data_IF_199563986189
#
_entry.id   IF_199563986189
#
_cell.length_a   1.000
_cell.length_b   1.000
_cell.length_c   1.000
_cell.angle_alpha   90.00
_cell.angle_beta   90.00
_cell.angle_gamma   90.00
#
_symmetry.space_group_name_H-M   'P 1'
#
loop_
_entity.id
_entity.type
_entity.pdbx_description
1 polymer ?
#
# COMPACT_ATOMS: atom_id res chain seq x y z
N UNK A 1 -19.38 -1.93 -2.43
CA UNK A 1 -18.49 -2.03 -0.98
C UNK A 1 -17.17 -1.64 -2.42
N UNK A 2 -17.21 -0.42 -1.94
CA UNK A 2 -15.85 0.64 -3.37
C UNK A 2 -14.18 0.33 -2.28
N UNK A 3 -13.82 -0.76 -3.42
CA UNK A 3 -12.91 -1.64 -2.68
C UNK A 3 -11.41 -0.85 -2.42
N UNK A 4 -10.98 -0.17 -1.29
CA UNK A 4 -10.46 1.05 -1.43
C UNK A 4 -8.85 -0.15 -1.05
N UNK A 5 -7.84 0.26 -2.16
CA UNK A 5 -6.40 -0.05 -1.96
C UNK A 5 -6.29 0.81 -0.63
N UNK A 6 -5.57 0.11 0.82
CA UNK A 6 -4.95 1.01 1.75
C UNK A 6 -3.49 0.63 1.02
N UNK A 7 -2.80 1.50 1.08
CA UNK A 7 -1.97 2.08 0.78
C UNK A 7 -0.68 2.41 1.90
N UNK A 8 0.63 1.75 1.94
CA UNK A 8 1.40 1.62 2.54
C UNK A 8 1.92 3.16 3.06
N UNK A 9 1.27 4.09 2.46
CA UNK A 9 1.36 5.53 3.16
C UNK A 9 0.14 5.84 3.88
N UNK A 10 0.56 6.59 4.65
CA UNK A 10 -0.46 7.18 6.29
C UNK A 10 -1.07 8.41 5.23
N UNK A 11 -0.35 9.15 4.63
CA UNK A 11 -0.75 10.49 3.90
C UNK A 11 -2.14 9.69 2.95
N UNK A 12 -1.18 9.12 2.30
CA UNK A 12 -2.32 8.59 0.89
C UNK A 12 -3.91 7.93 1.31
N UNK A 13 -3.62 7.47 2.04
CA UNK A 13 -4.98 6.84 3.17
C UNK A 13 -5.62 8.26 3.48
N UNK A 14 -5.28 8.86 4.15
CA UNK A 14 -5.58 10.04 4.89
C UNK A 14 -6.31 10.88 3.11
N UNK A 15 -5.67 11.10 2.25
CA UNK A 15 -6.07 11.92 0.92
C UNK A 15 -7.07 11.13 0.35
N UNK A 16 -7.18 9.66 0.33
CA UNK A 16 -8.37 8.90 0.06
C UNK A 16 -9.55 9.29 0.36
N UNK A 17 -9.21 9.04 2.17
CA UNK A 17 -10.88 9.67 2.74
C UNK A 17 -10.86 11.05 2.53
N UNK A 18 -10.30 11.77 2.19
CA UNK A 18 -10.21 13.44 1.91
C UNK A 18 -11.25 13.59 0.64
N UNK A 19 -10.49 13.46 -0.10
CA UNK A 19 -11.55 13.44 -1.75
C UNK A 19 -12.53 12.62 -1.31
N UNK A 20 -13.24 11.37 -0.52
CA UNK A 20 -14.47 11.00 -0.39
C UNK A 20 -14.93 12.17 0.23
N UNK A 21 -14.74 12.49 1.48
CA UNK A 21 -15.34 13.78 1.97
C UNK A 21 -15.94 15.54 1.28
N UNK A 22 -14.76 15.28 0.26
CA UNK A 22 -14.51 16.67 -0.40
C UNK A 22 -14.51 16.11 -1.97
N UNK A 23 -16.24 15.40 -2.74
CA UNK A 23 -15.97 14.93 -3.88
C UNK A 23 -16.42 15.80 -5.23
N UNK A 24 -16.44 17.35 -4.74
CA UNK A 24 -16.88 18.66 -5.45
C UNK A 24 -15.66 18.81 -6.02
N UNK A 25 -14.62 18.92 -5.12
CA UNK A 25 -13.36 19.38 -5.43
C UNK A 25 -12.44 18.43 -6.19
N UNK A 26 -11.33 19.36 -6.98
CA UNK A 26 -10.73 18.96 -8.01
C UNK A 26 -9.01 18.08 -7.25
N UNK A 27 -9.16 17.69 -8.19
CA UNK A 27 -7.79 16.43 -7.23
C UNK A 27 -6.91 17.96 -6.90
N UNK A 28 -6.72 18.90 -7.58
CA UNK A 28 -5.49 19.77 -7.34
C UNK A 28 -5.88 20.51 -5.71
N UNK A 29 -7.08 20.49 -5.58
CA UNK A 29 -7.23 21.09 -4.87
C UNK A 29 -7.21 20.58 -3.28
N UNK A 30 -7.76 19.12 -3.61
CA UNK A 30 -7.30 17.86 -2.83
C UNK A 30 -6.63 17.81 -2.42
N UNK A 31 -5.45 17.60 -3.21
CA UNK A 31 -3.74 17.53 -2.68
C UNK A 31 -3.51 18.21 -2.01
N UNK A 32 -3.50 19.62 -2.38
CA UNK A 32 -3.08 21.19 -1.81
C UNK A 32 -4.20 21.54 -0.31
N UNK A 33 -5.19 21.24 -0.35
CA UNK A 33 -5.99 21.24 0.74
C UNK A 33 -5.75 20.27 1.98
N UNK A 34 -5.64 19.05 1.54
CA UNK A 34 -5.34 17.84 2.12
C UNK A 34 -4.11 17.69 2.59
N UNK A 35 -2.92 18.26 1.84
CA UNK A 35 -1.24 18.28 2.19
C UNK A 35 -1.23 19.37 3.09
N UNK A 36 -2.46 20.68 3.53
CA UNK A 36 -2.20 21.88 4.68
C UNK A 36 -3.22 21.17 5.79
N UNK A 37 -3.93 20.43 5.65
CA UNK A 37 -4.66 19.80 6.65
C UNK A 37 -3.98 19.04 7.39
N UNK A 38 -3.41 17.79 6.70
CA UNK A 38 -3.01 16.84 7.39
C UNK A 38 -1.24 17.40 7.89
N UNK A 39 -0.85 18.49 7.62
CA UNK A 39 0.63 19.36 8.25
C UNK A 39 0.16 19.52 9.20
N UNK A 40 -1.22 20.24 9.97
CA UNK A 40 -2.04 21.11 10.48
C UNK A 40 -2.55 19.81 11.80
N UNK A 41 -2.68 18.69 10.95
CA UNK A 41 -3.49 17.35 12.07
C UNK A 41 -2.75 17.04 13.27
N UNK A 42 -2.87 16.80 14.55
CA UNK A 42 -2.01 16.15 15.58
C UNK A 42 -1.86 14.64 15.22
N UNK A 43 -0.84 14.27 16.04
CA UNK A 43 -0.11 12.60 15.58
C UNK A 43 -1.19 11.99 16.33
N UNK A 44 -2.27 12.43 17.01
CA UNK A 44 -3.30 11.14 17.74
C UNK A 44 -4.32 11.39 16.04
N UNK A 45 -5.10 12.21 15.40
CA UNK A 45 -5.68 12.07 14.78
C UNK A 45 -5.10 11.47 13.45
N UNK A 46 -3.43 11.51 13.39
CA UNK A 46 -2.62 10.64 12.23
C UNK A 46 -2.50 9.15 12.46
N UNK A 47 -2.63 8.76 13.72
CA UNK A 47 -2.50 7.52 14.12
C UNK A 47 -2.97 6.43 13.31
N UNK A 48 -4.81 6.65 13.20
CA UNK A 48 -5.09 5.77 12.37
C UNK A 48 -4.86 5.38 10.98
N UNK A 49 -4.48 6.67 10.65
CA UNK A 49 -4.40 6.32 9.16
C UNK A 49 -2.49 5.32 8.87
N UNK A 50 -1.76 5.88 9.97
CA UNK A 50 -0.66 5.08 10.24
C UNK A 50 -0.46 3.92 10.61
N UNK A 51 -1.46 3.76 11.63
CA UNK A 51 -1.83 1.95 11.64
C UNK A 51 -2.38 1.37 10.81
N UNK A 52 -3.16 1.86 9.70
CA UNK A 52 -3.68 1.22 8.35
C UNK A 52 -2.44 1.01 7.65
N UNK A 53 -1.60 2.10 7.35
CA UNK A 53 -0.16 2.15 6.68
C UNK A 53 0.55 0.74 6.96
N UNK A 54 0.78 0.78 8.21
CA UNK A 54 1.49 -0.55 8.47
C UNK A 54 1.10 -1.92 8.19
N UNK A 55 -0.26 -1.94 8.95
CA UNK A 55 -1.27 -3.23 8.43
C UNK A 55 -0.69 -3.55 6.88
N UNK A 56 -1.05 -2.60 5.96
CA UNK A 56 -0.90 -2.69 4.54
C UNK A 56 0.58 -3.09 4.21
N UNK A 57 1.80 -2.56 5.09
CA UNK A 57 2.97 -3.12 5.02
C UNK A 57 3.26 -4.49 5.22
N UNK A 58 2.85 -4.71 6.33
CA UNK A 58 3.04 -5.76 6.71
C UNK A 58 2.55 -7.19 5.38
N UNK A 59 1.24 -6.64 5.32
CA UNK A 59 0.54 -7.63 4.31
C UNK A 59 0.99 -7.53 2.71
N UNK A 60 1.67 -6.51 2.14
CA UNK A 60 2.78 -6.24 0.98
C UNK A 60 3.93 -7.38 1.70
N UNK A 61 4.96 -7.30 2.52
CA UNK A 61 5.87 -7.58 3.12
C UNK A 61 5.70 -9.35 2.21
N UNK A 62 4.21 -9.44 3.70
CA UNK A 62 4.14 -11.28 3.17
C UNK A 62 3.97 -11.79 1.83
N UNK A 63 3.19 -10.85 0.84
CA UNK A 63 2.96 -11.18 -0.81
C UNK A 63 4.59 -11.08 -1.07
N UNK A 64 5.30 -9.83 -1.13
CA UNK A 64 6.66 -10.12 -1.83
C UNK A 64 7.26 -11.44 -0.72
N UNK A 65 7.50 -11.98 0.12
CA UNK A 65 8.14 -13.13 0.56
C UNK A 65 7.51 -14.42 -0.26
N UNK A 66 6.24 -14.67 -0.24
CA UNK A 66 5.55 -15.25 -1.40
C UNK A 66 6.19 -15.60 -2.62
N UNK A 67 5.96 -14.50 -2.99
CA UNK A 67 6.17 -14.35 -4.46
C UNK A 67 8.03 -14.50 -4.81
N UNK A 68 8.69 -14.49 -4.30
CA UNK A 68 10.33 -14.71 -3.76
C UNK A 68 10.14 -16.33 -3.69
N UNK A 69 9.57 -16.50 -2.88
CA UNK A 69 9.62 -18.14 -2.84
C UNK A 69 9.13 -19.29 -3.74
N UNK A 70 8.16 -18.50 -4.65
CA UNK A 70 7.70 -19.29 -5.51
C UNK A 70 8.46 -19.18 -6.84
N UNK A 71 9.41 -18.01 -7.03
CA UNK A 71 10.33 -17.95 -8.06
C UNK A 71 11.42 -18.50 -7.76
N UNK A 72 12.26 -18.82 -6.40
CA UNK A 72 13.37 -19.52 -6.20
C UNK A 72 13.16 -21.02 -6.71
N UNK A 73 11.91 -21.82 -5.73
CA UNK A 73 11.28 -22.68 -6.17
C UNK A 73 11.13 -23.21 -7.65
N UNK A 74 10.29 -22.58 -8.67
CA UNK A 74 10.70 -22.50 -9.91
C UNK A 74 11.71 -22.92 -10.17
N UNK A 75 13.11 -21.99 -10.26
CA UNK A 75 14.25 -22.13 -10.80
C UNK A 75 14.91 -23.48 -10.42
N UNK A 76 15.17 -23.51 -9.01
CA UNK A 76 14.98 -24.84 -8.32
C UNK A 76 14.76 -26.35 -9.06
N UNK A 77 13.04 -26.52 -9.72
CA UNK A 77 13.32 -27.24 -10.30
C UNK A 77 13.44 -27.05 -11.89
N UNK A 78 13.64 -26.15 -12.20
CA UNK A 78 13.92 -25.90 -13.63
C UNK A 78 15.11 -26.83 -13.92
N UNK A 79 16.12 -26.10 -12.72
CA UNK A 79 17.35 -26.71 -12.84
C UNK A 79 17.49 -28.49 -12.98
N UNK A 80 16.91 -28.52 -11.82
CA UNK A 80 16.85 -30.49 -11.82
C UNK A 80 16.35 -30.96 -12.78
N UNK A 81 15.59 -30.37 -13.42
CA UNK A 81 14.92 -31.12 -14.87
C UNK A 81 15.76 -30.90 -16.14
N UNK A 82 16.50 -29.95 -16.18
CA UNK A 82 18.06 -30.05 -17.19
C UNK A 82 18.80 -31.02 -16.52
N UNK A 83 19.38 -30.90 -15.59
CA UNK A 83 20.69 -32.01 -14.81
C UNK A 83 20.06 -33.47 -15.34
N UNK A 84 18.62 -33.74 -15.40
CA UNK A 84 18.13 -35.13 -15.52
C UNK A 84 17.83 -35.50 -17.18
N UNK A 85 18.41 -34.53 -18.16
CA UNK A 85 18.68 -34.98 -19.25
C UNK A 85 19.56 -34.37 -20.03
N UNK A 86 20.48 -34.82 -19.17
CA UNK A 86 22.11 -34.71 -19.60
C UNK A 86 22.83 -35.76 -18.65
#
# INVERSE_FOLDING_TARGET
MENQQISTSAFLNYLAQYRRENPNKSAKDIARDGGAMWRGMTEEERQPFKDMADRARRLQRTKVKRSKRRKTLRRKSKRNSRKKRV
#
